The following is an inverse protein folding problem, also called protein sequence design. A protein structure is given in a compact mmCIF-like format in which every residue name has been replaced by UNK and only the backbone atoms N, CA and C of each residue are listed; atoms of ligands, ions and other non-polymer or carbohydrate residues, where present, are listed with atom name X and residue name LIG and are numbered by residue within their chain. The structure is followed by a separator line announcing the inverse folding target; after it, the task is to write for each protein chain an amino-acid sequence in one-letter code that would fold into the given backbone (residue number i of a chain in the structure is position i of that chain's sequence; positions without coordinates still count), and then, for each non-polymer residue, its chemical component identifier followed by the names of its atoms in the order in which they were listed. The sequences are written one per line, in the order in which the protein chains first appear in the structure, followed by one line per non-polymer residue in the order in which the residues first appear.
data_IF_601443475134
#
_entry.id   IF_601443475134
#
_cell.length_a   1.000
_cell.length_b   1.000
_cell.length_c   1.000
_cell.angle_alpha   90.00
_cell.angle_beta   90.00
_cell.angle_gamma   90.00
#
_symmetry.space_group_name_H-M   'P 1'
#
loop_
_entity.id
_entity.type
_entity.pdbx_description
1 polymer ?
#
# COMPACT_ATOMS: atom_id res chain seq x y z
N UNK A 1 25.63 -1.08 -55.73
CA UNK A 1 25.66 -0.52 -54.58
C UNK A 1 24.40 0.34 -54.27
N UNK A 2 23.75 -0.77 -53.27
CA UNK A 2 22.41 1.19 -52.91
C UNK A 2 23.18 0.97 -51.62
N UNK A 3 23.09 2.97 -51.36
CA UNK A 3 23.45 3.73 -50.14
C UNK A 3 22.24 3.45 -49.63
N UNK A 4 22.34 2.88 -48.43
CA UNK A 4 21.22 2.81 -47.13
C UNK A 4 20.83 4.14 -46.68
N UNK A 5 19.96 5.17 -46.91
CA UNK A 5 19.76 6.23 -46.48
C UNK A 5 18.76 5.99 -45.43
N UNK A 6 18.81 5.89 -44.06
CA UNK A 6 17.88 6.09 -43.30
C UNK A 6 18.47 6.62 -41.84
N UNK A 7 18.70 7.93 -41.94
CA UNK A 7 19.00 8.96 -41.07
C UNK A 7 17.47 9.09 -40.10
N UNK A 8 16.78 7.94 -39.67
CA UNK A 8 15.57 8.24 -38.84
C UNK A 8 16.19 9.33 -37.76
N UNK A 9 15.85 11.13 -37.73
CA UNK A 9 16.52 11.77 -36.69
C UNK A 9 15.13 11.46 -35.62
N UNK A 10 15.79 11.20 -34.48
CA UNK A 10 15.01 10.73 -33.43
C UNK A 10 14.56 12.58 -32.38
N UNK A 11 13.97 13.47 -33.32
CA UNK A 11 13.84 14.66 -32.76
C UNK A 11 13.99 14.53 -30.95
N UNK A 12 14.56 14.54 -30.59
CA UNK A 12 14.24 15.24 -29.25
C UNK A 12 13.15 16.49 -28.81
N UNK A 13 12.30 16.13 -28.42
CA UNK A 13 11.37 17.51 -28.40
C UNK A 13 12.01 18.45 -27.40
N UNK A 14 12.41 19.33 -27.92
CA UNK A 14 13.36 20.37 -26.78
C UNK A 14 12.23 21.07 -26.33
N UNK A 15 12.03 20.79 -24.55
CA UNK A 15 11.26 21.15 -24.34
C UNK A 15 11.86 22.87 -23.90
N UNK A 16 10.85 23.63 -23.63
CA UNK A 16 11.32 25.10 -23.51
C UNK A 16 11.41 25.01 -22.00
N UNK A 17 12.21 25.90 -21.62
CA UNK A 17 13.10 26.49 -20.13
C UNK A 17 11.83 26.51 -19.49
N UNK A 18 11.07 26.67 -19.47
CA UNK A 18 9.60 27.05 -18.45
C UNK A 18 8.98 25.28 -17.96
N UNK A 19 9.24 24.74 -19.08
CA UNK A 19 8.28 23.25 -18.76
C UNK A 19 9.54 22.44 -17.92
N UNK A 20 10.98 22.78 -18.14
CA UNK A 20 12.13 22.08 -17.85
C UNK A 20 12.16 22.62 -16.33
N UNK A 21 11.98 23.73 -15.87
CA UNK A 21 11.83 24.68 -14.73
C UNK A 21 10.66 23.56 -13.62
N UNK A 22 9.34 23.92 -14.51
CA UNK A 22 8.36 22.97 -13.75
C UNK A 22 8.42 21.34 -13.44
N UNK A 23 9.27 20.51 -14.24
CA UNK A 23 9.41 19.58 -14.17
C UNK A 23 10.62 19.29 -13.33
N UNK A 24 11.92 19.97 -13.39
CA UNK A 24 12.39 19.67 -12.56
C UNK A 24 11.76 19.96 -10.88
N UNK A 25 10.57 21.76 -10.48
CA UNK A 25 9.60 21.61 -9.48
C UNK A 25 9.09 20.55 -8.99
N UNK A 26 8.70 19.88 -9.72
CA UNK A 26 7.09 18.94 -9.82
C UNK A 26 8.44 17.40 -9.55
N UNK A 27 9.64 17.21 -10.05
CA UNK A 27 9.95 16.27 -9.45
C UNK A 27 10.69 16.25 -8.12
N UNK A 28 11.07 17.61 -7.92
CA UNK A 28 11.39 17.78 -6.19
C UNK A 28 10.37 17.51 -4.96
N UNK A 29 9.10 17.94 -5.45
CA UNK A 29 8.04 17.67 -4.30
C UNK A 29 7.55 16.24 -4.60
N UNK A 30 7.54 15.46 -5.86
CA UNK A 30 7.34 14.27 -5.90
C UNK A 30 8.51 13.55 -4.93
N UNK A 31 9.69 13.82 -5.29
CA UNK A 31 10.32 12.71 -4.19
C UNK A 31 10.38 13.40 -2.67
N UNK A 32 9.59 14.59 -2.21
CA UNK A 32 9.49 15.25 -0.97
C UNK A 32 8.56 14.29 -0.40
N UNK A 33 6.92 14.57 -1.02
CA UNK A 33 6.23 13.48 -0.56
C UNK A 33 5.91 11.61 -0.42
N UNK A 34 7.31 11.45 -1.42
CA UNK A 34 7.74 9.72 -1.60
C UNK A 34 8.29 9.45 -0.45
N UNK A 35 8.96 10.42 0.44
CA UNK A 35 9.87 10.30 1.06
C UNK A 35 9.29 11.23 2.80
N UNK A 36 8.62 11.65 2.43
CA UNK A 36 7.82 11.93 3.85
C UNK A 36 8.80 13.48 4.23
N UNK A 37 9.35 14.10 3.89
CA UNK A 37 9.78 15.36 4.01
C UNK A 37 9.14 16.32 3.85
N UNK A 38 9.30 17.55 4.77
CA UNK A 38 8.69 18.38 4.95
C UNK A 38 8.84 19.62 3.63
N UNK A 39 7.40 19.98 3.64
CA UNK A 39 7.84 21.22 2.40
C UNK A 39 8.71 22.41 2.83
N UNK A 40 9.03 22.46 4.44
CA UNK A 40 9.72 23.60 4.77
C UNK A 40 11.53 23.57 4.06
N UNK A 41 11.96 21.75 4.06
CA UNK A 41 13.39 21.54 3.59
C UNK A 41 13.16 21.77 1.68
N UNK A 42 12.36 22.01 1.28
CA UNK A 42 12.07 22.86 -0.12
C UNK A 42 12.59 24.23 -0.48
N UNK A 43 12.54 25.13 0.81
CA UNK A 43 13.32 26.57 1.22
C UNK A 43 14.27 26.43 1.02
N UNK A 44 15.34 25.28 1.77
CA UNK A 44 16.49 24.73 1.73
C UNK A 44 17.14 24.86 0.35
N UNK A 45 16.66 23.68 -0.07
CA UNK A 45 16.86 22.64 -1.24
C UNK A 45 16.63 23.84 -2.52
N UNK A 46 16.10 24.68 -2.55
CA UNK A 46 16.09 25.86 -3.73
C UNK A 46 16.94 26.52 -3.26
N UNK A 47 16.97 26.92 -2.45
CA UNK A 47 18.75 27.77 -2.17
C UNK A 47 20.10 27.89 -2.40
N UNK A 48 20.13 25.93 -1.92
CA UNK A 48 20.92 24.94 -2.09
C UNK A 48 21.28 24.96 -3.85
N UNK A 49 19.94 24.72 -4.47
CA UNK A 49 20.12 24.26 -6.07
C UNK A 49 20.66 25.53 -6.55
N UNK A 50 20.26 26.37 -6.18
CA UNK A 50 20.83 27.71 -6.96
C UNK A 50 22.09 27.87 -6.76
N UNK A 51 22.63 28.13 -5.28
CA UNK A 51 24.11 28.39 -4.99
C UNK A 51 24.95 27.07 -5.86
N UNK A 52 24.44 26.04 -5.76
CA UNK A 52 25.38 24.98 -6.56
C UNK A 52 25.19 25.02 -8.15
N UNK A 53 24.19 25.59 -9.07
CA UNK A 53 24.10 25.10 -10.30
C UNK A 53 23.83 26.47 -10.78
N UNK A 54 23.39 27.53 -10.54
CA UNK A 54 22.91 28.73 -10.52
C UNK A 54 24.04 29.37 -11.86
N UNK A 55 25.19 28.86 -12.05
CA UNK A 55 26.59 29.23 -12.86
C UNK A 55 26.57 28.15 -14.57
N UNK A 56 25.59 26.98 -13.68
CA UNK A 56 25.91 26.06 -15.07
C UNK A 56 24.59 25.76 -15.50
N UNK A 57 23.13 26.10 -15.15
CA UNK A 57 22.01 26.08 -15.64
C UNK A 57 20.78 26.69 -15.24
N UNK A 58 20.17 27.54 -16.37
CA UNK A 58 19.47 28.53 -16.37
C UNK A 58 18.09 27.63 -15.79
N UNK A 59 17.97 26.40 -15.99
CA UNK A 59 17.01 25.44 -15.43
C UNK A 59 17.02 25.54 -14.20
N UNK A 60 18.23 25.59 -13.28
CA UNK A 60 18.42 25.69 -11.18
C UNK A 60 18.37 27.33 -11.16
N UNK A 61 18.67 27.87 -11.80
CA UNK A 61 18.46 29.78 -11.50
C UNK A 61 17.21 29.85 -11.33
N UNK A 62 16.37 29.69 -12.47
CA UNK A 62 14.70 30.19 -12.47
C UNK A 62 14.06 29.06 -11.15
N UNK A 63 14.29 28.01 -10.62
CA UNK A 63 13.27 27.15 -9.42
C UNK A 63 12.97 28.30 -8.66
N UNK A 64 11.48 28.28 -8.41
CA UNK A 64 11.23 29.27 -7.41
C UNK A 64 10.39 28.02 -6.52
N UNK A 65 9.89 27.12 -6.60
CA UNK A 65 9.25 26.17 -6.14
C UNK A 65 10.12 26.13 -4.66
N UNK A 66 8.53 26.37 -3.48
CA UNK A 66 9.15 26.43 -2.21
C UNK A 66 7.53 25.75 -1.56
N UNK A 67 7.95 25.99 -0.05
CA UNK A 67 7.04 25.43 0.76
C UNK A 67 5.36 25.80 0.42
N UNK A 68 5.19 26.61 0.33
CA UNK A 68 3.86 26.74 -0.50
C UNK A 68 3.10 26.58 -1.43
N UNK A 69 4.23 26.60 -2.49
CA UNK A 69 4.30 26.06 -3.92
C UNK A 69 4.37 24.70 -4.35
N UNK A 70 5.21 24.01 -3.06
CA UNK A 70 5.17 22.74 -3.40
C UNK A 70 4.12 22.23 -2.67
N UNK A 71 3.47 22.72 -1.79
CA UNK A 71 2.07 22.42 -0.89
C UNK A 71 1.08 22.21 -2.39
N UNK A 72 1.13 23.39 -2.97
CA UNK A 72 0.32 23.35 -3.84
C UNK A 72 0.18 22.73 -5.16
N UNK A 73 1.40 22.16 -5.91
CA UNK A 73 1.69 21.41 -6.55
C UNK A 73 1.44 19.66 -5.66
N UNK A 74 1.84 19.76 -4.77
CA UNK A 74 1.31 18.54 -4.10
C UNK A 74 0.14 17.92 -4.13
N UNK A 75 -0.91 19.27 -3.53
CA UNK A 75 -2.44 19.19 -3.48
C UNK A 75 -3.21 19.27 -4.54
N UNK A 76 -2.47 20.17 -5.51
CA UNK A 76 -3.83 20.76 -6.78
C UNK A 76 -2.96 19.80 -8.05
N UNK A 77 -1.82 19.20 -7.83
CA UNK A 77 -1.51 18.28 -9.05
C UNK A 77 -1.25 16.97 -8.71
N UNK A 78 -0.06 16.45 -8.03
CA UNK A 78 0.11 15.32 -7.35
C UNK A 78 -1.35 14.75 -6.68
N UNK A 79 -1.59 15.43 -6.10
CA UNK A 79 -2.70 14.19 -5.50
C UNK A 79 -4.28 13.92 -6.03
N UNK A 80 -4.68 15.23 -6.99
CA UNK A 80 -5.64 14.76 -7.84
C UNK A 80 -5.31 14.13 -9.31
N UNK A 81 -3.74 13.56 -9.73
CA UNK A 81 -3.41 12.49 -10.39
C UNK A 81 -3.40 11.06 -9.78
N UNK A 82 -2.75 11.17 -8.63
CA UNK A 82 -2.52 9.51 -7.98
C UNK A 82 -3.30 9.15 -7.19
N UNK A 83 -5.20 9.86 -6.75
CA UNK A 83 -5.94 9.83 -6.06
C UNK A 83 -6.74 8.51 -6.89
N UNK A 84 -6.78 9.19 -7.99
CA UNK A 84 -7.67 8.28 -9.29
C UNK A 84 -7.17 6.94 -9.21
N UNK A 85 -5.49 7.17 -9.33
CA UNK A 85 -4.68 6.06 -9.97
C UNK A 85 -5.03 4.53 -8.41
N UNK A 86 -5.13 5.14 -7.60
CA UNK A 86 -5.32 4.43 -6.05
C UNK A 86 -6.42 3.88 -5.92
N UNK A 87 -7.26 4.36 -6.45
CA UNK A 87 -8.49 3.84 -6.61
C UNK A 87 -8.44 2.82 -7.53
N UNK A 88 -8.20 3.05 -8.74
CA UNK A 88 -8.18 2.06 -9.99
C UNK A 88 -7.62 0.73 -9.31
N UNK A 89 -6.22 1.07 -8.88
CA UNK A 89 -5.58 -0.05 -8.21
C UNK A 89 -6.15 -0.88 -7.09
N UNK A 90 -7.06 -0.38 -6.35
CA UNK A 90 -7.75 -0.85 -4.97
C UNK A 90 -8.96 -1.35 -5.90
N UNK A 91 -9.53 -1.12 -6.92
CA UNK A 91 -10.71 -1.77 -7.66
C UNK A 91 -10.23 -3.57 -8.00
N UNK A 92 -9.52 -3.11 -8.69
CA UNK A 92 -8.47 -5.04 -9.45
C UNK A 92 -7.72 -5.67 -8.23
N UNK A 93 -7.58 -4.91 -6.88
CA UNK A 93 -7.24 -5.72 -6.30
C UNK A 93 -7.93 -6.95 -5.25
N UNK A 94 -7.47 -7.81 -5.56
CA UNK A 94 -8.29 -9.17 -4.52
C UNK A 94 -8.52 -8.94 -2.60
N UNK A 95 -7.67 -8.40 -2.57
CA UNK A 95 -7.59 -8.00 -1.28
C UNK A 95 -6.74 -6.98 -0.70
N UNK A 96 -7.48 -6.21 0.09
CA UNK A 96 -6.65 -5.15 0.30
C UNK A 96 -7.24 -4.84 2.08
N UNK A 97 -6.50 -4.05 2.91
CA UNK A 97 -6.91 -3.45 4.35
C UNK A 97 -7.05 -2.09 4.25
N UNK A 98 -8.17 -1.67 5.19
CA UNK A 98 -8.44 -0.12 5.08
C UNK A 98 -8.16 -0.03 6.47
N UNK A 99 -7.23 0.74 7.24
CA UNK A 99 -7.16 1.59 8.83
C UNK A 99 -7.18 2.74 8.72
N UNK A 100 -8.08 3.24 9.81
CA UNK A 100 -7.85 4.79 10.42
C UNK A 100 -7.26 4.65 11.46
N UNK A 101 -6.53 5.95 11.64
CA UNK A 101 -5.63 6.71 13.33
C UNK A 101 -6.29 7.76 13.05
N UNK A 102 -5.75 8.21 14.40
CA UNK A 102 -6.68 9.15 15.12
C UNK A 102 -5.19 10.32 15.57
N UNK A 103 -4.51 11.10 14.73
CA UNK A 103 -3.78 12.09 14.65
C UNK A 103 -4.10 13.40 15.07
N UNK A 104 -3.43 13.62 16.39
CA UNK A 104 -3.64 14.77 17.15
C UNK A 104 -2.64 15.83 16.71
N UNK A 105 -2.90 16.77 16.66
CA UNK A 105 -2.17 18.04 16.11
C UNK A 105 -2.61 19.49 16.80
N UNK A 106 -2.46 19.26 18.06
CA UNK A 106 -3.12 20.28 19.31
C UNK A 106 -4.48 20.07 19.42
N UNK A 107 -5.24 21.06 18.99
CA UNK A 107 -6.56 20.88 18.94
C UNK A 107 -7.42 19.87 17.76
N UNK A 108 -6.68 19.82 16.80
CA UNK A 108 -7.35 19.30 16.07
C UNK A 108 -7.08 17.86 15.45
N UNK A 109 -8.13 17.53 15.74
CA UNK A 109 -8.25 15.58 15.55
C UNK A 109 -8.48 15.03 14.22
N UNK A 110 -7.48 14.58 13.18
CA UNK A 110 -7.22 14.37 11.84
C UNK A 110 -7.25 12.82 11.80
N UNK A 111 -7.93 12.13 11.13
CA UNK A 111 -8.38 10.73 11.00
C UNK A 111 -7.80 10.19 9.23
N UNK A 112 -6.47 10.34 9.34
CA UNK A 112 -6.25 9.84 8.26
C UNK A 112 -6.83 8.14 7.56
N UNK A 113 -7.45 7.95 6.79
CA UNK A 113 -7.79 6.97 6.05
C UNK A 113 -6.39 6.17 5.28
N UNK A 114 -6.17 5.39 5.98
CA UNK A 114 -5.06 4.44 4.97
C UNK A 114 -5.16 3.36 4.27
N UNK A 115 -5.13 2.98 3.29
CA UNK A 115 -5.46 1.55 2.50
C UNK A 115 -4.19 0.96 2.48
N UNK A 116 -3.71 -0.48 2.54
CA UNK A 116 -2.87 -1.21 2.49
C UNK A 116 -3.27 -2.35 1.64
N UNK A 117 -3.21 -2.59 0.22
CA UNK A 117 -2.92 -3.83 -0.94
C UNK A 117 -2.22 -4.65 -1.13
N UNK A 118 -2.22 -5.14 -2.06
CA UNK A 118 -1.58 -6.44 -2.77
C UNK A 118 -1.45 -5.84 -3.89
N UNK A 119 -0.37 -6.02 -4.48
CA UNK A 119 -0.39 -5.65 -5.91
C UNK A 119 0.66 -6.79 -6.38
N UNK A 120 1.17 -6.78 -7.86
CA UNK A 120 2.05 -7.96 -8.52
C UNK A 120 3.29 -7.54 -7.87
N UNK A 121 3.75 -6.08 -7.68
CA UNK A 121 4.78 -6.17 -7.11
C UNK A 121 5.14 -5.92 -5.04
N UNK A 122 4.33 -6.61 -4.81
CA UNK A 122 3.68 -6.81 -3.45
C UNK A 122 3.02 -5.94 -2.77
N UNK A 123 3.32 -5.48 -1.42
CA UNK A 123 2.81 -4.65 -0.54
C UNK A 123 2.70 -3.41 -0.62
N UNK A 124 1.73 -2.22 -1.08
CA UNK A 124 1.46 -1.65 -1.31
C UNK A 124 0.83 -0.54 -0.08
N UNK A 125 0.58 0.81 -0.04
CA UNK A 125 0.24 1.71 1.09
C UNK A 125 -0.12 3.25 0.39
N UNK A 126 -1.10 3.48 0.91
CA UNK A 126 -1.68 4.30 0.36
C UNK A 126 -2.80 5.66 1.26
N UNK A 127 -2.94 6.69 1.36
CA UNK A 127 -3.64 7.13 2.05
C UNK A 127 -5.14 7.88 1.01
N UNK A 128 -6.06 7.56 1.65
CA UNK A 128 -7.55 7.58 0.62
C UNK A 128 -7.70 9.20 1.02
N UNK A 129 -7.87 9.67 2.15
CA UNK A 129 -8.53 10.89 3.02
C UNK A 129 -8.15 11.07 4.15
N UNK A 130 -8.04 12.56 4.60
CA UNK A 130 -8.10 12.72 5.89
C UNK A 130 -9.84 13.19 6.01
N UNK A 131 -10.07 12.87 6.90
CA UNK A 131 -11.57 13.44 7.98
C UNK A 131 -11.38 14.11 9.28
N UNK A 132 -12.15 15.56 9.24
CA UNK A 132 -11.67 16.11 10.14
C UNK A 132 -13.13 14.79 11.52
N UNK A 133 -13.68 14.42 11.54
CA UNK A 133 -14.64 14.28 12.32
C UNK A 133 -15.16 12.80 11.63
N UNK A 134 -14.68 11.39 12.13
CA UNK A 134 -15.07 10.03 11.76
C UNK A 134 -16.33 10.08 11.99
N UNK A 135 -17.34 9.10 10.93
CA UNK A 135 -18.85 8.88 10.64
C UNK A 135 -19.02 8.05 12.39
N UNK A 136 -19.76 8.96 13.61
CA UNK A 136 -19.89 8.77 14.57
C UNK A 136 -20.79 7.27 14.63
N UNK A 137 -21.40 6.57 13.63
CA UNK A 137 -22.52 5.64 13.26
C UNK A 137 -22.16 4.50 12.49
N UNK A 138 -22.47 3.73 12.03
CA UNK A 138 -22.28 2.58 11.02
C UNK A 138 -23.46 3.14 10.19
N UNK A 139 -24.18 3.73 10.19
CA UNK A 139 -25.40 4.25 8.97
C UNK A 139 -25.24 5.55 8.30
N UNK A 140 -24.06 5.99 9.04
CA UNK A 140 -23.66 6.97 8.27
C UNK A 140 -21.99 6.84 7.23
N UNK A 141 -21.67 5.68 8.08
CA UNK A 141 -20.47 4.86 7.48
C UNK A 141 -21.72 4.09 5.34
N UNK A 142 -22.83 4.25 5.70
CA UNK A 142 -23.53 3.77 4.73
C UNK A 142 -23.11 4.37 3.31
N UNK A 143 -23.18 5.59 3.12
CA UNK A 143 -22.97 6.28 2.01
C UNK A 143 -21.40 7.00 1.73
N UNK A 144 -20.66 6.19 2.62
CA UNK A 144 -19.09 6.56 2.36
C UNK A 144 -19.15 4.83 1.76
N UNK A 145 -19.51 4.00 2.11
CA UNK A 145 -19.34 2.57 1.79
C UNK A 145 -19.68 1.83 0.68
N UNK A 146 -20.25 2.92 -0.36
CA UNK A 146 -20.67 2.47 -1.87
C UNK A 146 -19.21 2.72 -2.49
N UNK A 147 -18.59 3.52 -1.81
CA UNK A 147 -17.38 3.98 -2.52
C UNK A 147 -15.79 3.32 -1.60
N UNK A 148 -16.11 2.48 -0.61
CA UNK A 148 -15.32 1.88 0.51
C UNK A 148 -15.96 0.10 0.49
N UNK A 149 -15.89 -0.38 -0.91
CA UNK A 149 -16.91 -1.91 -0.15
C UNK A 149 -15.85 -2.73 0.32
N UNK A 150 -15.61 -2.39 1.86
CA UNK A 150 -15.80 -3.95 2.45
C UNK A 150 -13.88 -4.67 2.45
N UNK A 151 -13.09 -4.16 3.21
CA UNK A 151 -12.02 -4.99 4.07
C UNK A 151 -12.06 -5.01 5.18
N UNK A 152 -12.94 -5.54 6.27
CA UNK A 152 -12.83 -5.37 7.48
C UNK A 152 -11.93 -6.58 8.28
N UNK A 153 -10.94 -6.09 8.51
CA UNK A 153 -9.77 -6.77 9.33
C UNK A 153 -9.47 -7.86 8.98
N UNK A 154 -8.64 -8.24 8.55
CA UNK A 154 -7.73 -9.47 8.25
C UNK A 154 -6.59 -9.13 8.75
N UNK A 155 -6.15 -8.04 9.52
CA UNK A 155 -5.45 -7.95 10.73
C UNK A 155 -4.93 -9.06 11.63
N UNK A 156 -6.01 -9.71 12.03
CA UNK A 156 -5.86 -10.79 12.99
C UNK A 156 -5.42 -12.18 12.42
N UNK A 157 -5.21 -12.40 11.44
CA UNK A 157 -5.23 -13.30 10.40
C UNK A 157 -3.80 -12.97 9.92
N UNK A 158 -2.95 -11.95 9.53
CA UNK A 158 -2.09 -11.26 9.35
C UNK A 158 -1.09 -11.34 10.52
N UNK A 159 -1.45 -11.03 11.76
CA UNK A 159 -0.72 -11.17 12.92
C UNK A 159 -0.32 -12.47 12.83
N UNK A 160 -0.71 -13.51 12.58
CA UNK A 160 -0.59 -14.50 13.18
C UNK A 160 0.36 -15.44 12.03
N UNK A 161 0.30 -14.89 10.93
CA UNK A 161 1.51 -14.97 9.45
C UNK A 161 2.29 -14.18 9.66
N UNK A 162 2.50 -12.93 10.26
CA UNK A 162 4.05 -11.74 10.83
C UNK A 162 4.01 -12.69 12.00
N UNK A 163 3.54 -13.48 12.93
CA UNK A 163 4.50 -13.86 14.12
C UNK A 163 4.95 -15.13 13.66
N UNK A 164 4.99 -15.84 12.71
CA UNK A 164 5.37 -16.95 11.97
C UNK A 164 6.28 -16.61 11.01
N UNK A 165 6.17 -15.82 10.80
CA UNK A 165 7.50 -14.94 9.76
C UNK A 165 8.62 -14.30 10.40
N UNK A 166 8.64 -13.62 11.41
CA UNK A 166 9.42 -13.10 12.79
C UNK A 166 9.49 -14.28 13.45
N UNK A 167 9.40 -16.07 13.27
CA UNK A 167 10.08 -17.07 14.42
C UNK A 167 10.73 -17.10 12.90
N UNK A 168 10.33 -17.23 11.52
CA UNK A 168 11.25 -17.98 10.68
C UNK A 168 12.56 -17.19 10.21
N UNK A 169 12.79 -15.60 10.68
CA UNK A 169 13.63 -14.83 10.36
C UNK A 169 14.97 -14.95 11.41
N UNK A 170 14.59 -15.71 12.41
CA UNK A 170 15.63 -16.11 13.48
C UNK A 170 17.10 -16.70 13.01
N UNK A 171 17.93 -16.04 13.17
CA UNK A 171 19.39 -16.46 12.97
C UNK A 171 19.61 -18.02 12.94
N UNK A 172 18.67 -18.98 14.39
CA UNK A 172 18.55 -20.07 14.87
C UNK A 172 17.85 -20.81 14.39
N UNK A 173 16.98 -20.80 13.41
CA UNK A 173 15.84 -21.74 13.21
C UNK A 173 15.80 -22.67 12.30
N UNK A 174 16.13 -23.98 13.15
CA UNK A 174 16.38 -25.36 12.54
C UNK A 174 15.25 -25.50 11.79
N UNK A 175 15.51 -26.60 10.74
CA UNK A 175 14.96 -27.73 9.94
C UNK A 175 13.55 -27.50 10.37
N UNK A 176 14.00 -28.49 12.00
CA UNK A 176 12.92 -29.16 12.94
C UNK A 176 11.66 -27.92 13.31
N UNK A 177 12.15 -26.61 13.61
CA UNK A 177 11.54 -25.72 14.24
C UNK A 177 10.63 -24.94 12.86
N UNK A 178 11.84 -24.46 11.66
CA UNK A 178 10.75 -24.44 10.64
C UNK A 178 9.40 -25.14 10.55
N UNK A 179 9.20 -26.35 10.30
CA UNK A 179 8.38 -27.36 10.35
C UNK A 179 7.42 -27.28 11.60
N UNK A 180 7.66 -27.11 12.81
CA UNK A 180 6.73 -26.24 13.99
C UNK A 180 6.32 -25.61 13.70
N UNK A 181 6.67 -23.85 13.29
CA UNK A 181 6.14 -23.15 13.45
C UNK A 181 5.53 -23.24 11.76
N UNK A 182 5.68 -23.31 10.93
CA UNK A 182 4.63 -23.66 9.62
C UNK A 182 3.23 -24.61 9.89
N UNK A 183 3.41 -25.69 10.62
CA UNK A 183 2.37 -26.52 10.82
C UNK A 183 1.23 -26.30 12.06
N UNK A 184 2.37 -25.23 12.56
CA UNK A 184 1.26 -24.56 13.84
C UNK A 184 0.57 -23.31 13.04
N UNK A 185 1.05 -22.45 11.96
CA UNK A 185 0.21 -21.72 11.68
C UNK A 185 -1.13 -22.25 10.72
N UNK A 186 -0.76 -23.35 10.12
CA UNK A 186 -1.49 -23.82 9.04
C UNK A 186 -2.68 -24.53 10.38
N UNK A 187 -2.20 -25.18 11.41
CA UNK A 187 -3.36 -25.70 12.04
C UNK A 187 -4.04 -24.42 12.46
N UNK A 188 -3.68 -22.83 13.09
CA UNK A 188 -4.32 -21.97 13.18
C UNK A 188 -5.44 -21.80 12.48
N UNK A 189 -4.68 -21.79 11.25
CA UNK A 189 -5.82 -21.08 9.87
C UNK A 189 -6.95 -21.80 9.97
N UNK A 190 -6.58 -23.57 9.67
CA UNK A 190 -7.45 -24.42 9.36
C UNK A 190 -8.87 -24.70 10.71
N UNK A 191 -7.74 -23.88 11.97
CA UNK A 191 -9.04 -23.73 13.22
C UNK A 191 -10.14 -22.62 12.96
N UNK A 192 -9.48 -21.82 12.64
CA UNK A 192 -10.27 -20.30 12.32
C UNK A 192 -11.03 -20.80 11.30
N UNK A 193 -11.07 -21.61 10.20
CA UNK A 193 -12.00 -21.81 9.04
C UNK A 193 -13.04 -22.79 9.54
N UNK A 194 -12.45 -23.54 10.40
CA UNK A 194 -13.80 -24.62 10.93
C UNK A 194 -14.49 -23.48 11.95
N UNK A 195 -14.04 -22.84 12.76
CA UNK A 195 -14.62 -22.05 14.11
C UNK A 195 -15.71 -21.29 13.51
N UNK A 196 -15.00 -20.60 11.91
CA UNK A 196 -15.75 -19.90 11.36
C UNK A 196 -15.45 -18.46 12.35
N UNK A 197 -13.83 -18.22 12.35
CA UNK A 197 -13.84 -17.08 13.48
C UNK A 197 -12.75 -16.24 12.80
N UNK A 198 -13.20 -15.07 12.84
CA UNK A 198 -12.06 -14.29 12.10
C UNK A 198 -11.11 -13.26 12.81
N UNK A 199 -11.92 -13.20 14.22
CA UNK A 199 -11.52 -12.24 15.10
C UNK A 199 -12.90 -11.47 16.03
N UNK A 200 -12.60 -11.42 17.19
CA UNK A 200 -13.62 -10.55 17.73
C UNK A 200 -14.67 -9.70 17.47
N UNK A 201 -14.06 -8.93 16.96
CA UNK A 201 -14.05 -7.34 16.63
C UNK A 201 -14.78 -7.58 15.06
N UNK A 202 -14.07 -8.50 14.03
CA UNK A 202 -14.48 -8.52 12.88
C UNK A 202 -16.13 -9.70 12.99
N UNK A 203 -16.38 -10.83 13.65
CA UNK A 203 -17.00 -11.50 14.38
C UNK A 203 -18.36 -10.53 14.95
N UNK A 204 -18.03 -9.78 15.97
CA UNK A 204 -19.25 -8.40 16.38
C UNK A 204 -19.58 -7.79 15.27
N UNK A 205 -18.78 -7.06 14.43
CA UNK A 205 -19.88 -6.24 12.97
C UNK A 205 -20.13 -7.95 12.02
N UNK A 206 -20.03 -8.73 12.23
CA UNK A 206 -20.54 -9.76 11.07
C UNK A 206 -22.15 -9.95 11.49
N UNK A 207 -21.85 -10.47 13.02
CA UNK A 207 -23.61 -10.79 13.73
C UNK A 207 -24.00 -9.44 13.54
N UNK A 208 -23.59 -8.26 13.47
CA UNK A 208 -24.81 -7.07 13.21
C UNK A 208 -25.04 -6.75 11.73
N UNK A 209 -24.33 -7.04 10.73
CA UNK A 209 -24.22 -7.34 9.43
C UNK A 209 -25.16 -8.40 9.10
N UNK A 210 -25.52 -9.50 9.89
CA UNK A 210 -26.61 -10.46 9.46
C UNK A 210 -27.73 -10.03 9.93
N UNK A 211 -28.06 -9.09 10.76
CA UNK A 211 -29.38 -8.79 11.35
C UNK A 211 -29.98 -7.74 10.50
N UNK A 212 -29.05 -6.70 9.52
CA UNK A 212 -29.51 -5.84 8.83
C UNK A 212 -29.40 -6.27 7.18
N UNK A 213 -28.51 -7.19 6.97
CA UNK A 213 -28.25 -7.77 5.16
C UNK A 213 -27.33 -9.05 5.42
N UNK A 214 -28.16 -10.17 5.45
CA UNK A 214 -27.59 -11.76 4.95
C UNK A 214 -26.97 -11.92 4.42
N UNK A 215 -27.41 -11.48 2.88
CA UNK A 215 -26.62 -11.93 1.68
C UNK A 215 -25.05 -11.23 2.32
N UNK A 216 -24.90 -10.15 2.16
CA UNK A 216 -23.79 -9.13 2.24
C UNK A 216 -23.42 -10.03 3.74
N UNK A 217 -23.52 -10.36 4.86
CA UNK A 217 -22.89 -10.85 5.88
C UNK A 217 -22.18 -12.22 5.16
N UNK A 218 -23.19 -13.32 4.52
CA UNK A 218 -22.59 -14.03 3.73
C UNK A 218 -21.44 -14.01 2.53
N UNK A 219 -21.55 -13.28 1.49
CA UNK A 219 -20.23 -12.94 0.87
C UNK A 219 -19.16 -12.68 1.74
N UNK A 220 -19.59 -11.81 2.02
CA UNK A 220 -18.10 -11.04 3.53
C UNK A 220 -17.50 -12.14 4.12
N UNK A 221 -18.32 -13.04 4.58
CA UNK A 221 -17.43 -14.31 5.61
C UNK A 221 -16.87 -15.32 4.57
N UNK A 222 -17.51 -15.49 3.25
CA UNK A 222 -16.92 -16.37 2.24
C UNK A 222 -15.50 -16.06 1.55
N UNK A 223 -15.63 -14.72 1.51
CA UNK A 223 -14.35 -13.80 1.01
C UNK A 223 -13.22 -14.26 2.13
N UNK A 224 -13.73 -13.81 3.23
CA UNK A 224 -12.93 -14.01 4.32
C UNK A 224 -12.42 -15.94 4.51
N UNK A 225 -13.34 -16.68 4.26
CA UNK A 225 -12.53 -18.18 3.90
C UNK A 225 -12.20 -18.21 2.68
N UNK A 226 -11.98 -17.76 1.45
CA UNK A 226 -11.62 -17.92 0.42
C UNK A 226 -9.98 -17.03 0.65
N UNK A 227 -10.04 -16.53 1.36
CA UNK A 227 -8.60 -15.75 1.65
C UNK A 227 -7.70 -16.57 2.63
N UNK A 228 -7.92 -17.16 3.68
CA UNK A 228 -7.36 -17.95 4.79
C UNK A 228 -7.11 -19.59 3.71
N UNK A 229 -8.13 -19.73 3.14
CA UNK A 229 -8.39 -21.02 1.88
C UNK A 229 -6.64 -20.74 1.04
N UNK A 230 -6.89 -19.32 0.88
CA UNK A 230 -5.62 -18.89 -0.61
C UNK A 230 -4.44 -19.17 0.09
N UNK A 231 -4.26 -18.60 1.66
CA UNK A 231 -2.94 -18.76 2.11
C UNK A 231 -2.60 -20.01 2.33
N UNK A 232 -3.65 -20.73 3.33
CA UNK A 232 -3.27 -22.42 3.52
C UNK A 232 -2.30 -23.21 2.11
N UNK A 233 -3.48 -22.73 1.23
CA UNK A 233 -2.82 -23.50 -0.26
C UNK A 233 -1.05 -22.79 -0.61
N UNK A 234 -1.14 -21.22 -0.17
CA UNK A 234 0.21 -20.81 -0.78
C UNK A 234 1.25 -21.34 0.08
N UNK A 235 1.09 -21.44 1.21
CA UNK A 235 1.97 -21.81 1.91
C UNK A 235 2.59 -23.09 1.96
N UNK A 236 1.13 -24.46 1.93
CA UNK A 236 1.43 -25.84 1.17
C UNK A 236 2.33 -25.66 0.22
N UNK A 237 1.87 -25.25 -0.68
CA UNK A 237 2.40 -25.49 -2.22
C UNK A 237 4.05 -24.73 -2.25
N UNK A 238 4.74 -24.24 -1.07
CA UNK A 238 5.99 -24.05 -1.26
C UNK A 238 6.53 -24.77 -0.37
N UNK A 239 5.86 -25.20 1.33
CA UNK A 239 6.43 -25.78 2.09
C UNK A 239 6.45 -27.46 1.42
N UNK A 240 5.78 -27.79 0.62
CA UNK A 240 5.49 -29.20 -0.20
C UNK A 240 6.72 -29.29 -0.73
N UNK A 241 7.29 -28.35 -1.83
CA UNK A 241 8.20 -28.30 -2.31
C UNK A 241 9.58 -28.06 -2.41
N UNK A 242 10.06 -27.30 -0.39
CA UNK A 242 11.12 -27.75 0.61
C UNK A 242 10.91 -29.32 1.11
N UNK A 243 9.60 -29.61 1.58
CA UNK A 243 10.12 -30.95 2.21
C UNK A 243 10.43 -31.74 1.09
N UNK A 244 9.94 -32.12 -0.29
CA UNK A 244 10.59 -32.76 -1.57
C UNK A 244 11.79 -32.38 -1.74
N UNK A 245 12.41 -31.16 -1.54
CA UNK A 245 13.59 -31.08 -1.81
C UNK A 245 14.77 -31.11 -0.61
N UNK A 246 14.46 -31.28 0.34
CA UNK A 246 14.90 -32.02 1.57
C UNK A 246 14.75 -33.34 1.80
N UNK A 247 13.89 -34.14 1.16
CA UNK A 247 13.98 -35.40 0.90
C UNK A 247 15.09 -36.14 -0.07
N UNK A 248 15.18 -35.37 -1.01
CA UNK A 248 16.00 -35.75 -1.93
C UNK A 248 17.45 -35.17 -1.74
N UNK A 249 17.71 -34.56 -0.71
CA UNK A 249 19.20 -34.11 -0.12
C UNK A 249 19.70 -35.02 1.00
N UNK A 250 18.12 -35.75 1.91
CA UNK A 250 18.89 -36.49 2.97
C UNK A 250 19.03 -38.74 2.33
N UNK A 251 18.98 -38.47 0.96
CA UNK A 251 19.07 -39.50 0.01
C UNK A 251 21.10 -39.63 -0.31
N UNK A 252 21.89 -39.49 0.05
CA UNK A 252 23.21 -39.30 0.38
C UNK A 252 23.54 -40.17 1.41
#
# INVERSE_FOLDING_TARGET
MKSFGNNTLITHTSFGETQKVSAMEGTFVYREVKHGHSYISQQCTRNLVKDLFASCSNTAKNIACAKTKSRAVACNVLAPYFTPKLIDDISEARFYSISFDVSNKGNIKTYPFTVQYFSDIGVKRGILQFVDDPPKRVEELKSYYDFIQVEYRVENVLVDIQRAELKLQRVYTTAVDLYGIISNLIKKLEQRLNDKYFGSKTHSILNQLMVFNEDKAKQLQDSFQSFIECVIKYIDSYFDRASRFISKMICF
#
